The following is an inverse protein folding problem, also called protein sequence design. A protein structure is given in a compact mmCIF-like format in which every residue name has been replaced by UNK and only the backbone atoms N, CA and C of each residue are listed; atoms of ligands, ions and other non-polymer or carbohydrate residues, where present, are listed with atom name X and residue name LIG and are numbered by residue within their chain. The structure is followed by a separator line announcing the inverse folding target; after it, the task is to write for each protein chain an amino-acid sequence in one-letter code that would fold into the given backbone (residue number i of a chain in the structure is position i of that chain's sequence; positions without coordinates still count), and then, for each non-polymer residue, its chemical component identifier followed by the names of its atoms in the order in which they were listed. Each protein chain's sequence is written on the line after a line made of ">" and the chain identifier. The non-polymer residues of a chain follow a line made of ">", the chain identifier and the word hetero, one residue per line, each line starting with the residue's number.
data_IF_316629057836
#
_entry.id   IF_316629057836
#
_cell.length_a   1.000
_cell.length_b   1.000
_cell.length_c   1.000
_cell.angle_alpha   90.00
_cell.angle_beta   90.00
_cell.angle_gamma   90.00
#
_symmetry.space_group_name_H-M   'P 1'
#
loop_
_entity.id
_entity.type
_entity.pdbx_description
1 polymer ?
#
# COMPACT_ATOMS: atom_id res chain seq x y z
N UNK A 1 11.73 24.02 21.84
CA UNK A 1 10.61 23.50 21.46
C UNK A 1 10.84 22.84 20.11
N UNK A 2 11.03 21.16 19.91
CA UNK A 2 11.15 21.09 18.50
C UNK A 2 10.04 20.48 18.27
N UNK A 3 9.47 21.18 16.55
CA UNK A 3 8.19 20.93 16.15
C UNK A 3 7.99 19.32 15.72
N UNK A 4 8.51 18.30 15.68
CA UNK A 4 8.23 16.83 15.65
C UNK A 4 7.58 16.27 16.26
N UNK A 5 6.64 16.58 16.91
CA UNK A 5 5.70 16.11 17.60
C UNK A 5 4.18 15.90 17.59
N UNK A 6 3.71 15.40 16.61
CA UNK A 6 2.32 14.96 16.40
C UNK A 6 2.24 13.46 15.20
N UNK A 7 3.18 12.62 15.78
CA UNK A 7 2.82 11.39 15.17
C UNK A 7 3.59 10.09 16.33
N UNK A 8 2.67 9.58 16.99
CA UNK A 8 2.77 8.34 17.82
C UNK A 8 3.06 6.88 17.11
N UNK A 9 4.60 6.93 16.48
CA UNK A 9 4.66 5.24 15.78
C UNK A 9 6.10 5.97 15.21
N UNK A 10 7.65 6.13 16.01
CA UNK A 10 9.08 6.70 15.86
C UNK A 10 9.62 5.73 14.66
N UNK A 11 9.07 5.13 13.78
CA UNK A 11 9.28 4.72 12.68
C UNK A 11 8.86 4.05 11.73
N UNK A 12 8.24 4.64 10.73
CA UNK A 12 7.60 4.55 9.64
C UNK A 12 8.14 5.59 8.55
N UNK A 13 8.91 5.23 7.07
CA UNK A 13 9.25 6.41 6.60
C UNK A 13 9.03 5.43 4.93
N UNK A 14 8.66 6.14 4.12
CA UNK A 14 9.15 5.84 2.58
C UNK A 14 10.83 6.08 2.25
N UNK A 15 11.23 5.43 1.79
CA UNK A 15 12.65 5.59 1.18
C UNK A 15 12.92 5.20 -0.26
N UNK A 16 13.61 5.93 -0.86
CA UNK A 16 14.21 5.75 -2.32
C UNK A 16 15.45 5.63 -1.92
N UNK A 17 16.69 4.26 -2.24
CA UNK A 17 17.59 4.16 -2.31
C UNK A 17 18.76 4.01 -3.10
N UNK A 18 19.42 4.00 -3.65
CA UNK A 18 21.14 3.31 -4.08
C UNK A 18 21.86 3.21 -3.33
N UNK A 19 22.18 1.58 -3.07
CA UNK A 19 23.19 1.32 -2.90
C UNK A 19 24.89 0.58 -4.07
N UNK A 20 25.58 1.39 -3.71
CA UNK A 20 26.84 1.18 -4.69
C UNK A 20 27.88 0.48 -4.15
N UNK A 21 28.62 -0.22 -4.95
CA UNK A 21 30.09 -0.88 -4.84
C UNK A 21 31.13 0.06 -5.28
N UNK A 22 31.53 0.78 -5.20
CA UNK A 22 32.34 1.96 -6.15
C UNK A 22 33.78 1.06 -6.15
N UNK A 23 34.13 1.58 -7.99
CA UNK A 23 35.22 1.35 -8.51
C UNK A 23 36.15 2.40 -8.00
N UNK A 24 36.75 2.48 -7.68
CA UNK A 24 38.17 3.29 -7.38
C UNK A 24 38.67 3.63 -8.49
N UNK A 25 39.26 3.02 -9.44
CA UNK A 25 40.30 2.98 -10.49
C UNK A 25 39.62 4.15 -11.70
N UNK A 26 37.62 3.67 -11.81
CA UNK A 26 37.05 3.63 -13.15
C UNK A 26 35.67 4.00 -12.91
N UNK A 27 34.55 4.60 -12.31
CA UNK A 27 33.65 5.13 -11.71
C UNK A 27 32.52 4.76 -12.78
N UNK A 28 32.62 4.17 -13.93
CA UNK A 28 31.99 4.14 -15.17
C UNK A 28 31.59 2.54 -14.70
N UNK A 29 32.67 1.38 -13.76
CA UNK A 29 32.78 0.27 -13.53
C UNK A 29 31.81 -0.06 -12.19
N UNK A 30 31.79 0.86 -11.20
CA UNK A 30 31.09 1.06 -10.19
C UNK A 30 29.88 -0.07 -10.45
N UNK A 31 29.32 -1.14 -9.52
CA UNK A 31 28.38 -1.74 -9.31
C UNK A 31 26.97 -1.36 -8.58
N UNK A 32 25.82 -0.76 -9.03
CA UNK A 32 24.45 -0.27 -7.90
C UNK A 32 23.37 -1.04 -8.35
N UNK A 33 22.55 -0.82 -7.45
CA UNK A 33 21.16 -1.27 -7.26
C UNK A 33 20.41 -0.02 -6.65
N UNK A 34 19.16 0.27 -7.42
CA UNK A 34 18.21 1.10 -6.91
C UNK A 34 17.42 -0.16 -6.60
N UNK A 35 16.46 0.48 -5.16
CA UNK A 35 15.48 0.70 -4.41
C UNK A 35 14.63 1.35 -3.86
N UNK A 36 13.27 1.18 -3.08
CA UNK A 36 12.66 1.52 -2.62
C UNK A 36 11.67 0.96 -1.65
N UNK A 37 11.29 1.18 -0.38
CA UNK A 37 10.57 0.54 0.86
C UNK A 37 10.38 1.59 1.70
N UNK A 38 9.24 1.03 2.21
CA UNK A 38 8.80 1.54 3.38
C UNK A 38 9.09 1.13 4.38
N UNK A 39 10.09 1.53 4.93
CA UNK A 39 10.58 1.39 6.71
C UNK A 39 9.23 1.02 7.95
N UNK A 40 9.63 0.03 8.54
CA UNK A 40 8.68 0.17 9.51
C UNK A 40 8.97 -1.01 10.99
N UNK A 41 8.59 -0.61 12.07
CA UNK A 41 9.01 -1.28 13.08
C UNK A 41 8.73 -2.67 12.52
N UNK A 42 7.77 -3.27 12.08
CA UNK A 42 7.45 -4.80 11.78
C UNK A 42 8.94 -5.18 10.69
N UNK A 43 8.70 -4.05 9.44
CA UNK A 43 9.88 -4.54 8.36
C UNK A 43 11.18 -3.33 8.07
N UNK A 44 11.90 -3.88 8.84
CA UNK A 44 12.94 -3.23 9.35
C UNK A 44 14.74 -3.03 8.21
N UNK A 45 14.32 -3.88 7.63
CA UNK A 45 15.48 -4.44 6.38
C UNK A 45 15.10 -4.54 5.12
N UNK A 46 15.48 -4.19 3.92
CA UNK A 46 15.59 -4.36 2.30
C UNK A 46 16.73 -4.28 1.40
N UNK A 47 17.10 -5.24 1.12
CA UNK A 47 18.19 -5.39 -0.20
C UNK A 47 18.26 -6.76 -0.55
N UNK A 48 19.48 -6.89 -0.85
CA UNK A 48 20.28 -8.33 -2.08
C UNK A 48 21.17 -8.99 -1.10
N UNK A 49 20.87 -10.24 -1.67
CA UNK A 49 21.69 -11.34 -0.60
C UNK A 49 22.85 -11.70 -1.55
N UNK A 50 22.19 -10.92 -3.04
CA UNK A 50 23.42 -11.68 -3.95
C UNK A 50 23.35 -10.10 -4.60
N UNK A 51 24.43 -9.63 -4.00
CA UNK A 51 24.59 -7.72 -4.79
C UNK A 51 25.22 -7.47 -5.78
N UNK A 52 26.51 -8.60 -5.60
CA UNK A 52 27.50 -8.52 -6.24
C UNK A 52 28.73 -9.42 -6.36
N UNK A 53 29.08 -10.11 -7.75
CA UNK A 53 30.56 -11.05 -7.12
C UNK A 53 31.35 -10.94 -6.34
N UNK A 54 31.47 -11.79 -5.39
CA UNK A 54 32.65 -11.78 -4.87
C UNK A 54 34.43 -11.60 -5.14
N UNK A 55 34.54 -12.69 -6.34
CA UNK A 55 36.02 -12.84 -6.90
C UNK A 55 36.13 -11.53 -7.53
N UNK A 56 35.02 -11.05 -8.02
CA UNK A 56 35.39 -9.30 -9.03
C UNK A 56 35.84 -8.53 -7.95
N UNK A 57 35.28 -8.29 -6.57
CA UNK A 57 35.40 -7.36 -5.79
C UNK A 57 37.03 -7.55 -4.71
N UNK A 58 37.49 -9.09 -4.94
CA UNK A 58 38.91 -9.27 -4.30
C UNK A 58 39.53 -9.20 -5.46
N UNK A 59 39.69 -8.80 -7.03
CA UNK A 59 40.35 -8.87 -8.00
C UNK A 59 40.84 -7.59 -8.01
N UNK A 60 42.45 -7.66 -7.56
CA UNK A 60 42.84 -6.42 -7.67
C UNK A 60 43.11 -5.78 -8.10
N UNK A 61 43.19 -6.48 -9.90
CA UNK A 61 43.06 -5.53 -11.09
C UNK A 61 41.36 -5.12 -11.42
N UNK A 62 40.60 -5.73 -10.62
CA UNK A 62 39.67 -4.49 -11.47
C UNK A 62 38.94 -3.61 -10.64
N UNK A 63 39.78 -2.86 -9.78
CA UNK A 63 39.77 -1.66 -9.22
C UNK A 63 38.73 -1.08 -7.74
N UNK A 64 37.67 -2.17 -7.51
CA UNK A 64 36.75 -2.39 -6.38
C UNK A 64 37.79 -2.16 -4.80
N UNK A 65 38.77 -2.94 -4.71
CA UNK A 65 39.96 -3.25 -3.42
C UNK A 65 40.86 -2.02 -3.48
N UNK A 66 40.74 -1.33 -2.08
CA UNK A 66 41.72 -0.66 -2.33
C UNK A 66 43.21 -1.46 -1.89
N UNK A 67 44.09 -1.39 -2.87
CA UNK A 67 45.89 -2.06 -2.42
C UNK A 67 46.00 -1.84 -1.39
N UNK A 68 46.06 -0.55 -0.70
CA UNK A 68 47.52 -0.86 0.22
C UNK A 68 46.40 -0.68 1.38
N UNK A 69 45.06 -1.23 1.65
CA UNK A 69 44.50 -1.41 2.84
C UNK A 69 43.59 -2.47 3.00
N UNK A 70 43.03 -3.17 2.08
CA UNK A 70 41.97 -4.03 1.40
C UNK A 70 40.77 -3.59 1.69
N UNK A 71 40.57 -2.63 1.81
CA UNK A 71 38.90 -1.53 1.56
C UNK A 71 38.09 -1.78 0.64
N UNK A 72 36.88 -1.83 0.44
CA UNK A 72 36.02 -1.75 0.00
C UNK A 72 35.25 -0.10 -0.14
N UNK A 73 34.66 0.60 -1.00
CA UNK A 73 34.29 1.46 -0.34
C UNK A 73 32.61 1.32 -0.64
N UNK A 74 32.07 1.62 0.01
CA UNK A 74 30.00 1.42 -0.42
C UNK A 74 29.65 2.54 -0.22
N UNK A 75 28.75 3.07 -0.81
CA UNK A 75 27.71 4.41 -0.94
C UNK A 75 26.66 3.98 -0.55
N UNK A 76 25.30 4.67 -0.32
CA UNK A 76 24.60 4.82 -0.30
C UNK A 76 23.41 6.17 -0.27
N UNK A 77 23.25 6.36 -1.66
CA UNK A 77 22.16 7.40 -1.73
C UNK A 77 20.76 7.17 -1.59
N UNK A 78 20.15 8.51 -0.39
CA UNK A 78 18.94 7.93 0.53
C UNK A 78 17.96 8.99 0.21
N UNK A 79 17.15 9.16 -0.41
CA UNK A 79 15.82 10.00 -0.53
C UNK A 79 14.88 9.08 0.15
N UNK A 80 14.57 10.42 1.16
CA UNK A 80 13.36 10.26 2.23
C UNK A 80 11.71 11.15 1.52
N UNK A 81 10.84 10.51 1.58
CA UNK A 81 9.34 11.07 1.64
C UNK A 81 9.13 11.81 2.44
N UNK A 82 9.44 13.31 2.47
CA UNK A 82 8.56 13.92 3.40
C UNK A 82 7.09 13.75 3.40
N UNK A 83 6.40 13.30 4.15
CA UNK A 83 4.75 13.09 3.97
C UNK A 83 4.23 13.46 5.44
N UNK A 84 3.11 14.17 5.17
CA UNK A 84 1.88 13.64 6.58
C UNK A 84 1.03 13.58 5.88
N UNK A 85 0.32 12.81 7.09
CA UNK A 85 -1.40 12.78 6.53
C UNK A 85 -2.16 12.39 7.62
N UNK A 86 -3.74 12.56 7.70
CA UNK A 86 -4.97 12.41 8.04
C UNK A 86 -6.09 12.07 7.67
N UNK A 87 -6.62 11.09 8.62
CA UNK A 87 -7.80 9.92 8.70
C UNK A 87 -9.05 10.51 9.69
N UNK A 88 -9.96 10.73 8.83
CA UNK A 88 -11.15 11.23 9.21
C UNK A 88 -12.29 9.77 8.98
N UNK A 89 -13.14 9.39 10.44
CA UNK A 89 -14.31 8.40 10.05
C UNK A 89 -15.43 9.25 10.11
N UNK A 90 -16.13 8.54 9.48
CA UNK A 90 -17.82 9.13 9.03
C UNK A 90 -18.17 8.51 10.22
N UNK A 91 -19.19 9.30 11.30
CA UNK A 91 -19.60 8.99 12.67
C UNK A 91 -21.00 8.12 12.48
N UNK A 92 -21.60 7.23 11.37
CA UNK A 92 -22.58 6.86 11.33
C UNK A 92 -22.64 5.67 11.73
N UNK A 93 -21.74 5.00 12.12
CA UNK A 93 -21.51 3.86 13.11
C UNK A 93 -21.01 3.02 14.45
N UNK A 94 -21.11 4.16 14.77
CA UNK A 94 -21.55 4.54 16.30
C UNK A 94 -22.72 4.56 17.06
N UNK A 95 -23.71 4.20 16.02
CA UNK A 95 -25.68 3.70 16.74
C UNK A 95 -25.53 1.92 16.43
N UNK A 96 -25.12 1.48 15.39
CA UNK A 96 -25.26 0.56 14.80
C UNK A 96 -24.66 -0.80 15.80
N UNK A 97 -23.59 -0.26 16.78
CA UNK A 97 -22.46 -1.56 17.44
C UNK A 97 -23.48 -2.05 19.23
N UNK A 98 -24.76 -0.97 19.22
CA UNK A 98 -25.46 -0.95 20.38
C UNK A 98 -26.17 -1.72 20.56
N UNK A 99 -26.78 -2.63 19.58
CA UNK A 99 -27.26 -4.09 19.96
C UNK A 99 -26.52 -5.22 20.70
N UNK A 100 -26.32 -4.70 21.86
CA UNK A 100 -26.68 -5.66 23.09
C UNK A 100 -26.53 -7.09 23.02
N UNK A 101 -25.21 -7.36 22.97
CA UNK A 101 -24.91 -8.84 23.85
C UNK A 101 -25.39 -8.78 24.94
N UNK A 102 -26.48 -9.05 25.66
CA UNK A 102 -27.10 -10.34 26.32
C UNK A 102 -26.26 -11.30 26.66
N UNK A 103 -25.25 -11.30 27.67
CA UNK A 103 -24.58 -12.21 28.26
C UNK A 103 -23.30 -11.67 29.21
N UNK A 104 -23.51 -11.53 30.68
CA UNK A 104 -22.33 -11.02 30.81
C UNK A 104 -21.39 -11.29 31.68
N UNK A 105 -20.41 -10.42 31.91
CA UNK A 105 -19.39 -10.86 32.52
C UNK A 105 -18.09 -10.75 32.57
N UNK A 106 -17.45 -9.79 31.73
CA UNK A 106 -16.17 -9.48 31.64
C UNK A 106 -16.13 -8.21 31.02
N UNK A 107 -14.78 -7.35 32.13
CA UNK A 107 -14.40 -5.75 30.82
C UNK A 107 -13.71 -6.33 29.67
N UNK A 108 -14.16 -5.93 29.06
CA UNK A 108 -13.29 -5.67 27.35
C UNK A 108 -13.38 -4.40 27.15
N UNK A 109 -12.28 -3.76 26.84
CA UNK A 109 -12.01 -2.49 26.89
C UNK A 109 -12.64 -1.97 24.74
N UNK A 110 -12.80 -0.81 24.82
CA UNK A 110 -13.56 -0.91 23.47
C UNK A 110 -13.21 -1.77 22.27
N UNK A 111 -13.91 -2.20 21.62
CA UNK A 111 -14.03 -3.22 20.41
C UNK A 111 -14.10 -1.55 19.58
N UNK A 112 -12.75 -1.51 18.62
CA UNK A 112 -12.59 -0.37 17.53
C UNK A 112 -13.35 -1.29 16.35
N UNK A 113 -14.76 -0.93 16.21
CA UNK A 113 -15.65 -1.42 15.30
C UNK A 113 -14.63 -0.88 13.97
N UNK A 114 -15.23 -1.82 12.96
CA UNK A 114 -14.66 -1.88 11.41
C UNK A 114 -15.00 -0.45 11.02
N UNK A 115 -14.05 0.27 10.36
CA UNK A 115 -14.06 1.56 9.57
C UNK A 115 -15.01 1.44 7.90
N UNK A 116 -16.20 1.58 8.59
CA UNK A 116 -17.18 1.67 7.34
C UNK A 116 -17.13 2.63 6.55
N UNK A 117 -16.61 3.80 6.57
CA UNK A 117 -16.60 5.03 5.91
C UNK A 117 -15.31 6.00 6.28
N UNK A 118 -14.69 6.42 5.87
CA UNK A 118 -13.98 7.97 6.34
C UNK A 118 -13.40 8.65 4.65
N UNK A 119 -12.06 9.66 5.35
CA UNK A 119 -11.51 9.85 4.55
C UNK A 119 -10.30 9.75 4.69
N UNK A 120 -9.13 9.48 3.86
CA UNK A 120 -7.61 9.75 4.25
C UNK A 120 -7.11 10.16 3.15
N UNK A 121 -6.52 11.43 3.53
CA UNK A 121 -5.51 12.14 3.06
C UNK A 121 -4.30 12.25 3.44
N UNK A 122 -3.09 12.38 1.72
CA UNK A 122 -1.73 12.59 2.27
C UNK A 122 -1.23 13.04 1.50
N UNK A 123 -0.35 14.21 1.96
CA UNK A 123 0.52 15.15 1.72
C UNK A 123 1.81 14.82 1.53
N UNK A 124 2.68 14.72 0.16
CA UNK A 124 4.05 14.79 -0.04
C UNK A 124 4.63 16.14 0.00
N UNK A 125 5.56 16.64 0.68
CA UNK A 125 5.92 17.78 0.52
C UNK A 125 7.34 18.11 -0.07
N UNK A 126 7.88 16.96 -0.86
CA UNK A 126 9.08 16.90 -1.52
C UNK A 126 8.82 16.02 -3.02
N UNK A 127 7.65 16.08 -3.53
CA UNK A 127 7.10 15.42 -4.29
C UNK A 127 8.44 15.08 -5.43
N UNK A 128 9.30 16.57 -5.67
CA UNK A 128 9.89 17.07 -7.02
C UNK A 128 11.22 15.59 -6.81
N UNK A 129 11.62 15.03 -5.50
CA UNK A 129 12.87 14.57 -5.45
C UNK A 129 12.23 12.97 -5.94
N UNK A 130 11.29 12.86 -6.25
CA UNK A 130 10.47 11.35 -6.66
C UNK A 130 10.43 11.25 -8.04
N UNK A 131 10.40 12.42 -8.85
CA UNK A 131 9.52 12.61 -10.11
C UNK A 131 10.59 11.64 -10.85
N UNK A 132 11.71 11.40 -10.99
CA UNK A 132 12.58 9.90 -11.76
C UNK A 132 12.09 8.75 -10.99
N UNK A 133 11.92 8.40 -10.09
CA UNK A 133 11.59 7.56 -9.49
C UNK A 133 10.38 6.76 -9.74
N UNK A 134 9.49 8.09 -10.10
CA UNK A 134 7.85 7.48 -10.15
C UNK A 134 7.54 6.91 -11.87
N UNK A 135 8.53 7.30 -12.59
CA UNK A 135 8.40 7.04 -13.66
C UNK A 135 8.70 4.77 -13.81
N UNK A 136 9.54 4.98 -12.80
CA UNK A 136 10.12 3.70 -13.26
C UNK A 136 9.04 2.37 -11.88
N UNK A 137 8.88 3.33 -10.73
CA UNK A 137 8.44 2.75 -9.00
C UNK A 137 7.14 3.55 -9.06
N UNK A 138 6.58 2.86 -7.95
CA UNK A 138 4.79 3.28 -6.63
C UNK A 138 5.88 4.63 -5.83
N UNK A 139 5.28 5.48 -5.42
CA UNK A 139 5.43 6.10 -3.83
C UNK A 139 3.88 5.33 -3.58
N UNK A 140 4.12 5.26 -1.82
CA UNK A 140 3.27 4.43 -1.46
C UNK A 140 2.59 5.18 0.23
N UNK A 141 1.59 5.58 0.28
CA UNK A 141 0.90 6.42 1.21
C UNK A 141 1.36 5.13 2.46
N UNK A 142 0.83 5.55 3.81
CA UNK A 142 1.20 4.93 4.81
C UNK A 142 -0.60 4.17 5.06
N UNK A 143 -0.82 2.88 5.36
CA UNK A 143 -1.87 2.32 5.45
C UNK A 143 -3.03 3.08 6.58
N UNK A 144 -4.05 2.42 6.04
CA UNK A 144 -5.60 2.97 7.02
C UNK A 144 -6.18 1.68 7.04
N UNK A 145 -7.16 2.03 8.07
CA UNK A 145 -8.07 0.82 7.85
C UNK A 145 -9.35 1.09 6.83
N UNK A 146 -10.16 0.13 6.27
CA UNK A 146 -11.32 0.30 5.39
C UNK A 146 -11.80 -0.81 5.63
N UNK A 147 -13.02 -1.24 6.38
CA UNK A 147 -13.64 -2.56 6.88
C UNK A 147 -12.87 -3.65 7.62
N UNK A 148 -12.41 -4.46 6.71
CA UNK A 148 -11.48 -5.85 7.49
C UNK A 148 -10.00 -5.46 6.73
N UNK A 149 -10.09 -4.50 5.73
CA UNK A 149 -8.96 -4.75 5.30
C UNK A 149 -8.20 -2.84 5.80
N UNK A 150 -6.96 -3.36 5.68
CA UNK A 150 -6.08 -1.81 5.28
C UNK A 150 -5.55 -1.68 4.38
N UNK A 151 -5.69 -0.38 3.37
CA UNK A 151 -5.82 0.42 2.39
C UNK A 151 -4.37 0.60 2.32
N UNK A 152 -4.02 1.61 0.83
CA UNK A 152 -2.84 2.35 0.78
C UNK A 152 -3.29 3.00 -0.37
N UNK A 153 -2.62 4.11 -0.51
CA UNK A 153 -2.69 5.02 -2.08
C UNK A 153 -1.54 4.84 -2.47
N UNK A 154 -1.35 4.02 -3.80
CA UNK A 154 -0.24 4.52 -4.88
C UNK A 154 -0.04 5.07 -5.57
N UNK A 155 1.04 6.03 -5.97
CA UNK A 155 1.20 7.29 -7.25
C UNK A 155 2.50 6.70 -8.06
N UNK A 156 2.58 6.23 -9.08
CA UNK A 156 3.21 6.52 -10.10
C UNK A 156 2.81 7.41 -11.52
N UNK A 157 4.21 7.28 -12.26
CA UNK A 157 3.97 7.87 -13.67
C UNK A 157 3.61 6.01 -14.78
N UNK A 158 3.26 6.72 -15.50
CA UNK A 158 2.59 5.68 -16.62
C UNK A 158 2.46 6.38 -17.75
N UNK A 159 2.89 5.82 -19.13
CA UNK A 159 2.65 6.12 -20.93
C UNK A 159 1.47 5.51 -21.46
N UNK A 160 0.28 5.74 -21.65
CA UNK A 160 -1.17 5.49 -22.68
C UNK A 160 -1.06 6.40 -23.73
N UNK A 161 -0.86 5.54 -24.77
CA UNK A 161 -1.02 6.36 -26.21
C UNK A 161 -0.37 7.39 -25.96
N UNK A 162 1.50 7.37 -25.70
CA UNK A 162 2.73 8.39 -25.89
C UNK A 162 1.99 9.24 -24.89
N UNK A 163 1.03 9.39 -23.79
CA UNK A 163 0.82 10.75 -23.24
C UNK A 163 1.32 9.81 -21.96
N UNK A 164 2.06 10.82 -21.44
CA UNK A 164 2.66 10.99 -19.76
C UNK A 164 1.38 11.26 -18.71
N UNK A 165 0.58 9.88 -17.45
CA UNK A 165 0.10 10.21 -16.74
C UNK A 165 0.54 10.04 -15.42
N UNK A 166 -0.43 11.23 -14.49
CA UNK A 166 0.10 10.40 -12.89
C UNK A 166 -0.77 9.59 -12.94
N UNK A 167 -0.86 8.43 -12.76
CA UNK A 167 -1.61 7.33 -12.32
C UNK A 167 -1.66 7.02 -10.57
N UNK A 168 -2.82 6.47 -10.44
CA UNK A 168 -3.28 6.66 -8.94
C UNK A 168 -4.30 4.88 -8.95
N UNK A 169 -3.78 4.11 -7.35
CA UNK A 169 -4.16 2.83 -7.24
C UNK A 169 -4.59 3.00 -5.77
N UNK A 170 -5.68 2.51 -5.47
CA UNK A 170 -6.57 2.02 -4.27
C UNK A 170 -5.66 0.69 -3.75
N UNK A 171 -4.54 -0.15 -3.32
CA UNK A 171 -4.09 -1.15 -3.05
C UNK A 171 -4.66 -1.78 -1.43
N UNK A 172 -4.84 -2.83 -1.29
CA UNK A 172 -5.20 -3.40 -0.18
C UNK A 172 -3.33 -4.37 0.09
N UNK A 173 -3.27 -3.77 1.66
CA UNK A 173 -1.83 -4.36 2.31
C UNK A 173 -2.49 -4.99 3.53
N UNK A 174 -1.44 -6.04 3.40
CA UNK A 174 -1.58 -7.14 4.93
C UNK A 174 -0.73 -6.43 5.89
N UNK A 175 -0.85 -6.22 6.99
CA UNK A 175 -0.55 -5.34 8.25
C UNK A 175 -0.22 -6.41 9.37
N UNK A 176 -0.47 -7.93 9.34
CA UNK A 176 -0.79 -8.82 10.64
C UNK A 176 -0.38 -10.06 9.85
N UNK A 177 0.42 -10.67 10.68
CA UNK A 177 1.23 -12.29 10.54
C UNK A 177 0.03 -13.22 10.79
N UNK A 178 -0.55 -12.66 11.92
CA UNK A 178 -1.77 -13.96 12.16
C UNK A 178 -2.55 -14.29 11.27
N UNK A 179 -2.25 -15.41 10.42
CA UNK A 179 -2.67 -15.94 9.38
C UNK A 179 -4.38 -17.02 9.84
N UNK A 180 -4.67 -16.74 11.21
CA UNK A 180 -6.12 -17.18 11.27
C UNK A 180 -7.34 -16.94 10.81
N UNK A 181 -7.15 -15.42 10.24
CA UNK A 181 -8.18 -15.10 10.04
C UNK A 181 -7.57 -15.09 8.01
N UNK A 182 -7.84 -15.77 7.69
CA UNK A 182 -7.55 -16.00 6.04
C UNK A 182 -8.32 -15.52 5.24
N UNK A 183 -9.68 -14.98 5.21
CA UNK A 183 -10.23 -14.42 4.20
C UNK A 183 -10.92 -12.97 4.60
N UNK A 184 -9.81 -12.02 5.03
CA UNK A 184 -10.00 -10.82 5.20
C UNK A 184 -10.52 -10.00 4.21
N UNK A 185 -11.80 -9.86 3.71
CA UNK A 185 -12.15 -8.73 2.20
C UNK A 185 -12.54 -7.75 2.37
N UNK A 186 -12.87 -6.72 1.88
CA UNK A 186 -14.07 -6.50 1.93
C UNK A 186 -14.81 -4.93 0.28
N UNK A 187 -15.59 -4.92 0.37
CA UNK A 187 -15.99 -4.43 -0.96
C UNK A 187 -16.45 -2.50 -0.55
N UNK A 188 -16.18 -2.14 -1.54
CA UNK A 188 -15.47 -0.69 -1.31
C UNK A 188 -15.79 -0.06 -2.20
N UNK A 189 -16.57 1.26 -1.91
CA UNK A 189 -16.80 2.37 -2.97
C UNK A 189 -16.03 3.14 -2.59
N UNK A 190 -15.37 4.23 -3.55
CA UNK A 190 -14.28 4.75 -3.27
C UNK A 190 -13.80 5.92 -3.93
N UNK A 191 -13.54 7.34 -4.07
CA UNK A 191 -13.58 8.42 -4.58
C UNK A 191 -11.96 8.77 -4.21
N UNK A 192 -10.63 8.57 -5.42
CA UNK A 192 -9.33 9.02 -5.11
C UNK A 192 -9.28 10.74 -5.88
N UNK A 193 -8.57 11.16 -5.34
CA UNK A 193 -8.67 12.79 -5.68
C UNK A 193 -7.35 13.34 -5.36
N UNK A 194 -6.97 14.23 -6.45
CA UNK A 194 -5.85 14.91 -5.96
C UNK A 194 -5.99 16.69 -5.85
N UNK A 195 -6.20 16.89 -4.59
CA UNK A 195 -6.56 18.22 -4.25
C UNK A 195 -6.21 19.52 -4.97
N UNK A 196 -6.62 20.14 -5.85
CA UNK A 196 -5.87 21.49 -5.69
C UNK A 196 -5.81 22.52 -4.78
N UNK A 197 -4.91 22.87 -4.50
CA UNK A 197 -4.47 23.91 -3.33
C UNK A 197 -4.66 25.43 -3.15
N UNK A 198 -4.38 25.83 -4.60
CA UNK A 198 -5.03 27.57 -4.96
C UNK A 198 -6.39 27.93 -4.86
N UNK A 199 -6.59 27.78 -3.54
CA UNK A 199 -8.43 28.31 -3.23
C UNK A 199 -8.57 29.42 -3.94
N UNK A 200 -9.47 29.63 -4.67
CA UNK A 200 -10.08 31.16 -5.34
C UNK A 200 -9.91 30.99 -7.02
N UNK A 201 -8.73 30.17 -7.34
CA UNK A 201 -8.66 30.37 -8.94
C UNK A 201 -9.76 29.67 -10.05
N UNK A 202 -10.87 29.23 -9.50
CA UNK A 202 -11.88 28.80 -9.72
C UNK A 202 -11.45 27.50 -10.75
N UNK A 203 -10.86 26.58 -9.91
CA UNK A 203 -9.89 24.72 -10.62
C UNK A 203 -11.11 24.52 -9.09
N UNK A 204 -11.17 23.14 -9.89
CA UNK A 204 -11.64 22.20 -8.89
C UNK A 204 -10.37 21.32 -8.49
N UNK A 205 -10.69 20.55 -7.28
CA UNK A 205 -9.87 18.75 -7.27
C UNK A 205 -10.40 18.38 -8.29
N UNK A 206 -8.95 17.26 -8.88
CA UNK A 206 -9.52 16.42 -9.76
C UNK A 206 -9.88 14.96 -8.45
N UNK A 207 -11.07 14.51 -9.44
CA UNK A 207 -11.47 13.24 -8.69
C UNK A 207 -11.91 12.42 -9.26
N UNK A 208 -11.63 10.82 -9.29
CA UNK A 208 -12.50 9.71 -9.80
C UNK A 208 -13.06 8.96 -8.67
N UNK A 209 -13.96 8.29 -9.44
CA UNK A 209 -15.07 7.11 -8.37
C UNK A 209 -14.66 5.81 -8.46
N UNK A 210 -14.79 4.70 -7.85
CA UNK A 210 -14.73 3.35 -8.41
C UNK A 210 -15.39 2.51 -7.54
N UNK A 211 -15.46 1.13 -7.77
CA UNK A 211 -15.62 0.23 -6.14
C UNK A 211 -14.85 -0.81 -6.98
N UNK A 212 -15.07 -1.89 -6.02
CA UNK A 212 -14.14 -3.37 -6.05
C UNK A 212 -14.04 -3.66 -4.52
N UNK A 213 -13.77 -5.36 -5.03
CA UNK A 213 -13.40 -6.15 -3.50
C UNK A 213 -11.65 -5.98 -3.31
N UNK A 214 -11.75 -5.62 -2.12
CA UNK A 214 -10.32 -5.63 -1.58
C UNK A 214 -10.54 -7.03 -0.45
N UNK A 215 -8.74 -7.68 -0.44
CA UNK A 215 -8.47 -8.76 -0.40
C UNK A 215 -6.76 -9.19 0.40
N UNK A 216 -7.05 -9.48 1.82
CA UNK A 216 -6.05 -9.72 2.64
C UNK A 216 -5.20 -10.45 1.35
N UNK A 217 -3.49 -10.39 1.24
CA UNK A 217 -2.47 -10.81 0.60
C UNK A 217 -2.60 -12.76 0.41
N UNK A 218 -3.31 -13.41 -0.53
CA UNK A 218 -3.09 -14.61 -0.13
C UNK A 218 -1.78 -15.18 -1.25
N UNK A 219 -1.20 -16.14 -0.71
CA UNK A 219 0.11 -16.42 -0.88
C UNK A 219 0.43 -16.86 -2.47
N UNK A 220 -0.90 -16.73 -2.81
CA UNK A 220 -0.78 -16.65 -4.75
C UNK A 220 -0.19 -15.28 -5.53
N UNK A 221 0.22 -14.32 -4.69
CA UNK A 221 0.11 -12.94 -4.73
C UNK A 221 -0.62 -12.03 -5.71
N UNK A 222 -1.92 -12.27 -5.33
CA UNK A 222 -2.62 -11.20 -5.89
C UNK A 222 -3.38 -10.05 -4.73
N UNK A 223 -2.50 -9.26 -4.42
CA UNK A 223 -2.59 -7.86 -4.11
C UNK A 223 -3.98 -7.44 -4.41
N UNK A 224 -5.18 -6.96 -4.04
CA UNK A 224 -6.04 -6.43 -5.27
C UNK A 224 -5.58 -5.24 -5.33
N UNK A 225 -5.16 -4.17 -6.66
CA UNK A 225 -4.88 -2.95 -6.99
C UNK A 225 -6.15 -2.59 -7.76
N UNK A 226 -7.02 -1.74 -7.34
CA UNK A 226 -7.86 -0.85 -8.38
C UNK A 226 -7.63 0.51 -8.49
N UNK A 227 -7.30 1.15 -9.36
CA UNK A 227 -7.10 2.26 -10.20
C UNK A 227 -6.51 2.97 -11.50
N UNK A 228 -6.12 3.43 -11.77
CA UNK A 228 -6.67 4.24 -12.87
C UNK A 228 -4.53 4.71 -13.74
N UNK A 229 -4.72 4.03 -14.90
CA UNK A 229 -2.68 4.25 -15.37
C UNK A 229 -2.84 5.34 -16.25
N UNK A 230 -4.28 6.39 -16.46
CA UNK A 230 -4.46 7.54 -16.92
C UNK A 230 -4.98 8.63 -16.62
N UNK A 231 -4.94 8.70 -14.99
CA UNK A 231 -5.74 9.25 -13.62
C UNK A 231 -5.63 11.00 -14.37
N UNK A 232 -4.56 11.39 -14.02
CA UNK A 232 -4.33 12.93 -14.65
C UNK A 232 -2.80 12.95 -15.45
N UNK A 233 -2.98 13.72 -16.52
CA UNK A 233 -2.00 14.29 -17.61
C UNK A 233 -0.90 14.61 -16.24
N UNK A 234 0.42 14.35 -16.52
CA UNK A 234 1.60 14.85 -15.63
C UNK A 234 1.84 16.51 -16.32
N UNK A 235 1.44 16.88 -17.27
CA UNK A 235 1.61 18.27 -17.74
C UNK A 235 0.65 19.21 -17.11
N UNK A 236 -0.53 18.74 -16.58
CA UNK A 236 -1.67 19.20 -15.94
C UNK A 236 -1.14 19.52 -14.47
N UNK A 237 -0.95 18.19 -14.09
CA UNK A 237 -0.42 17.68 -12.51
C UNK A 237 0.51 18.77 -11.99
N UNK A 238 1.75 19.01 -12.92
CA UNK A 238 2.81 19.30 -12.38
C UNK A 238 3.09 21.26 -13.35
N UNK A 239 2.02 21.52 -13.94
CA UNK A 239 1.77 23.01 -14.29
C UNK A 239 1.73 23.43 -13.45
N UNK A 240 2.68 24.82 -12.94
CA UNK A 240 2.55 25.71 -12.18
C UNK A 240 1.02 26.61 -11.59
N UNK A 241 0.57 27.02 -12.92
CA UNK A 241 -0.86 27.29 -12.34
C UNK A 241 -2.19 26.39 -12.38
N UNK A 242 -1.66 24.97 -12.53
CA UNK A 242 -2.75 24.36 -12.43
C UNK A 242 -3.51 23.91 -10.78
N UNK A 243 -2.30 24.40 -10.25
CA UNK A 243 -2.02 24.34 -8.33
C UNK A 243 -2.74 22.69 -7.87
N UNK A 244 -2.20 21.94 -8.42
CA UNK A 244 -1.81 20.26 -7.99
C UNK A 244 -0.39 20.16 -7.46
N UNK A 245 0.48 20.93 -7.29
CA UNK A 245 1.59 20.90 -6.86
C UNK A 245 1.73 22.35 -6.49
N UNK A 246 2.41 22.53 -5.26
CA UNK A 246 2.82 24.08 -4.40
C UNK A 246 3.08 23.72 -3.59
N UNK A 247 4.21 24.58 -4.03
CA UNK A 247 5.57 24.42 -2.93
C UNK A 247 5.89 22.83 -2.52
N UNK A 248 6.35 22.49 -3.77
CA UNK A 248 6.61 21.10 -3.94
C UNK A 248 6.09 20.15 -3.59
N UNK A 249 4.21 20.41 -2.82
CA UNK A 249 3.95 19.98 -2.19
C UNK A 249 2.84 19.31 -2.77
N UNK A 250 2.38 17.89 -2.86
CA UNK A 250 1.29 17.73 -3.48
C UNK A 250 0.34 16.92 -2.61
N UNK A 251 -0.94 16.57 -2.97
CA UNK A 251 -1.97 16.37 -1.64
C UNK A 251 -2.94 15.29 -2.85
N UNK A 252 -3.19 14.23 -1.85
CA UNK A 252 -3.66 13.11 -2.11
C UNK A 252 -4.97 12.37 -1.12
N UNK A 253 -5.94 12.32 -1.39
CA UNK A 253 -7.23 11.78 -0.92
C UNK A 253 -7.76 10.52 -1.10
N UNK A 254 -8.48 9.98 -0.16
CA UNK A 254 -9.06 8.70 -0.88
C UNK A 254 -10.40 9.58 0.44
N UNK A 255 -11.50 9.30 -0.57
CA UNK A 255 -12.91 8.56 0.77
C UNK A 255 -13.36 7.54 0.14
N UNK A 256 -13.90 6.60 1.48
CA UNK A 256 -14.66 5.67 1.00
C UNK A 256 -15.73 5.07 1.55
N UNK A 257 -16.55 3.99 1.43
CA UNK A 257 -17.60 3.52 2.25
C UNK A 257 -17.74 1.95 2.10
N UNK A 258 -17.37 1.38 2.98
CA UNK A 258 -17.63 0.00 2.94
C UNK A 258 -18.89 -0.40 2.47
N UNK A 259 -19.16 -1.64 2.28
CA UNK A 259 -20.17 -2.33 2.30
C UNK A 259 -19.89 -3.02 3.15
N UNK A 260 -20.98 -3.85 4.27
CA UNK A 260 -20.90 -4.13 4.81
C UNK A 260 -21.38 -5.79 4.18
N UNK A 261 -21.58 -6.82 4.56
CA UNK A 261 -21.83 -8.25 3.92
C UNK A 261 -21.61 -9.29 5.07
N UNK A 262 -22.54 -10.13 5.01
CA UNK A 262 -22.59 -11.10 5.66
C UNK A 262 -23.04 -12.17 5.07
N UNK A 263 -21.94 -12.74 4.89
CA UNK A 263 -21.72 -14.60 4.20
C UNK A 263 -22.16 -15.90 4.87
N UNK A 264 -22.64 -16.47 5.06
CA UNK A 264 -22.48 -18.06 5.37
C UNK A 264 -23.01 -19.25 4.83
N UNK A 265 -22.06 -19.90 5.05
CA UNK A 265 -22.41 -21.33 4.41
C UNK A 265 -22.78 -22.09 5.42
N UNK A 266 -23.75 -22.96 5.32
CA UNK A 266 -24.53 -24.02 6.51
C UNK A 266 -24.20 -25.33 5.40
N UNK A 267 -23.01 -26.27 5.94
CA UNK A 267 -23.58 -27.30 5.40
C UNK A 267 -24.16 -28.23 5.88
N UNK A 268 -25.33 -28.68 4.43
CA UNK A 268 -25.87 -29.58 4.98
C UNK A 268 -25.87 -30.78 5.40
N UNK A 269 -26.02 -31.41 6.51
CA UNK A 269 -25.51 -32.78 7.32
C UNK A 269 -26.11 -34.13 6.22
N UNK A 270 -24.86 -34.91 5.76
CA UNK A 270 -24.60 -36.47 5.01
C UNK A 270 -26.18 -36.93 5.87
N UNK A 271 -26.66 -37.18 4.70
CA UNK A 271 -28.13 -38.47 4.68
C UNK A 271 -26.87 -39.23 5.14
N UNK A 272 -27.56 -39.49 6.19
CA UNK A 272 -26.70 -41.27 6.65
C UNK A 272 -27.77 -42.49 5.65
N UNK A 273 -27.09 -42.80 4.43
CA UNK A 273 -27.67 -43.82 3.14
C UNK A 273 -26.92 -45.10 4.12
N UNK A 274 -28.16 -45.51 4.74
CA UNK A 274 -27.70 -47.04 4.66
C UNK A 274 -26.71 -48.22 3.94
N UNK A 275 -26.21 -48.45 4.19
CA UNK A 275 -24.70 -49.05 3.26
C UNK A 275 -25.86 -50.22 3.12
N UNK A 276 -25.68 -50.24 1.53
CA UNK A 276 -25.83 -51.53 0.92
C UNK A 276 -24.99 -51.80 -0.16
N UNK A 277 -23.86 -52.82 -0.87
CA UNK A 277 -22.59 -52.78 -1.12
C UNK A 277 -22.72 -52.35 -2.54
N UNK A 278 -21.30 -51.63 -3.08
CA UNK A 278 -21.18 -51.31 -4.40
C UNK A 278 -20.09 -50.57 -4.64
N UNK A 279 -18.97 -50.86 -5.55
CA UNK A 279 -18.04 -49.52 -5.63
C UNK A 279 -18.62 -47.89 -6.02
N UNK A 280 -18.48 -46.57 -4.94
CA UNK A 280 -18.82 -45.58 -5.74
C UNK A 280 -17.57 -44.84 -5.28
N UNK A 281 -16.65 -44.25 -7.13
CA UNK A 281 -16.18 -43.17 -7.08
C UNK A 281 -16.45 -42.39 -6.32
N UNK A 282 -15.85 -41.78 -4.82
CA UNK A 282 -15.13 -40.15 -4.65
C UNK A 282 -16.14 -39.16 -5.50
N UNK A 283 -17.07 -38.63 -5.53
CA UNK A 283 -17.06 -37.00 -5.71
C UNK A 283 -17.01 -36.50 -4.58
N UNK A 284 -16.08 -35.34 -4.61
CA UNK A 284 -15.89 -34.39 -3.79
C UNK A 284 -17.13 -33.30 -3.61
N UNK A 285 -18.02 -33.43 -4.10
CA UNK A 285 -19.60 -32.86 -4.30
C UNK A 285 -19.83 -31.99 -2.28
N UNK A 286 -19.50 -30.99 -2.03
CA UNK A 286 -19.64 -30.20 -1.23
C UNK A 286 -21.26 -29.61 -1.33
N UNK A 287 -21.99 -30.27 -0.61
CA UNK A 287 -23.85 -29.68 -0.37
C UNK A 287 -23.75 -29.01 0.67
N UNK A 288 -24.42 -28.01 0.52
CA UNK A 288 -24.55 -27.16 1.59
C UNK A 288 -25.27 -25.63 1.19
N UNK A 289 -25.93 -24.51 1.87
CA UNK A 289 -26.43 -23.63 1.94
C UNK A 289 -26.07 -22.41 2.16
N UNK A 290 -25.28 -21.31 0.71
CA UNK A 290 -25.18 -20.33 0.94
C UNK A 290 -25.51 -19.38 1.25
N UNK A 291 -25.91 -17.88 2.41
CA UNK A 291 -26.89 -17.17 2.03
C UNK A 291 -25.74 -15.98 2.30
N UNK A 292 -26.13 -15.03 1.47
CA UNK A 292 -25.28 -13.48 1.61
C UNK A 292 -26.41 -12.58 1.47
N UNK A 293 -25.88 -11.89 2.45
CA UNK A 293 -26.91 -10.08 3.03
C UNK A 293 -25.65 -9.09 3.18
N UNK A 294 -26.59 -7.97 2.67
CA UNK A 294 -26.08 -6.68 2.42
C UNK A 294 -27.44 -6.02 3.21
#
# INVERSE_FOLDING_TARGET
>A
MDPRNTASSKWDCFASYRLAIENLSDASKSVHRDSWHRFSSKKKSHGWCDFASLNSILDPKVGFLHSSNDCILITADILILHETFSFSRDNYDVQANNVSTMGGGGVIGPVVGDVLSGKFTWKVHNFSLFKEMIKTQKIMSPVFPAGECNLRISVYQSVVNGVEYLSMCLESKDTEKNSLIADRSCWCLFRMSVLNQKLGGGLNHMHRDSYGRFAADNKSGDNTSLGWNDYMKMADFMGPESGFLVEDTAVFSTSFHVIKELSSFSKSGTLIGVRNGGNVRKSDGHMGKFSWRN
#
